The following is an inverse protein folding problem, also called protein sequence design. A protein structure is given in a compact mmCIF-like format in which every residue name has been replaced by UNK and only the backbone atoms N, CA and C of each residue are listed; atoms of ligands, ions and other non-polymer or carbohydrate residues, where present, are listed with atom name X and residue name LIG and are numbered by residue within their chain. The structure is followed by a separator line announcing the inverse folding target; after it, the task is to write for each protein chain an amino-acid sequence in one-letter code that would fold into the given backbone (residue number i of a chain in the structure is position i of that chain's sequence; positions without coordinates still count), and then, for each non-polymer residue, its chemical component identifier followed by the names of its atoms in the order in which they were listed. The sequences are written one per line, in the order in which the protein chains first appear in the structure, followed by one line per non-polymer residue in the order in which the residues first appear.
data_IF_237042537446
#
_entry.id   IF_237042537446
#
_cell.length_a   1.000
_cell.length_b   1.000
_cell.length_c   1.000
_cell.angle_alpha   90.00
_cell.angle_beta   90.00
_cell.angle_gamma   90.00
#
_symmetry.space_group_name_H-M   'P 1'
#
loop_
_entity.id
_entity.type
_entity.pdbx_description
1 polymer ?
#
# COMPACT_ATOMS: atom_id res chain seq x y z
N UNK A 1 43.77 -9.00 -37.91
CA UNK A 1 42.61 -9.55 -37.40
C UNK A 1 41.27 -9.05 -36.35
N UNK A 2 40.52 -8.68 -37.05
CA UNK A 2 39.38 -8.08 -36.80
C UNK A 2 38.82 -8.51 -34.88
N UNK A 3 38.53 -8.08 -34.33
CA UNK A 3 37.88 -8.28 -33.01
C UNK A 3 36.53 -7.21 -33.11
N UNK A 4 35.60 -8.18 -33.58
CA UNK A 4 33.85 -7.74 -33.54
C UNK A 4 33.85 -7.07 -32.52
N UNK A 5 33.85 -5.61 -31.85
CA UNK A 5 33.24 -5.23 -30.86
C UNK A 5 31.85 -5.74 -31.02
N UNK A 6 31.65 -6.40 -29.92
CA UNK A 6 30.18 -6.36 -29.26
C UNK A 6 29.23 -5.40 -29.05
N UNK A 7 28.23 -4.76 -29.56
CA UNK A 7 27.44 -3.56 -29.82
C UNK A 7 27.58 -3.15 -27.94
N UNK A 8 27.36 -2.09 -27.50
CA UNK A 8 26.65 -2.08 -26.12
C UNK A 8 25.28 -2.34 -25.61
N UNK A 9 25.25 -3.55 -24.55
CA UNK A 9 23.84 -3.51 -24.82
C UNK A 9 23.20 -2.51 -24.80
N UNK A 10 22.00 -2.12 -25.77
CA UNK A 10 20.97 -1.03 -25.58
C UNK A 10 20.30 -1.34 -23.86
N UNK A 11 21.02 -0.46 -23.06
CA UNK A 11 19.67 -0.51 -21.58
C UNK A 11 18.35 0.11 -22.20
N UNK A 12 17.46 -1.04 -22.03
CA UNK A 12 16.09 -1.42 -22.14
C UNK A 12 15.76 -0.75 -21.09
N UNK A 13 15.17 0.60 -21.31
CA UNK A 13 14.46 1.79 -20.40
C UNK A 13 13.31 0.38 -20.29
N UNK A 14 13.03 -0.31 -18.55
CA UNK A 14 12.05 -0.82 -18.21
C UNK A 14 10.69 -0.10 -18.78
N UNK A 15 9.91 -1.18 -18.78
CA UNK A 15 8.91 -1.10 -20.05
C UNK A 15 7.70 -0.41 -19.16
N UNK A 16 7.42 0.65 -19.52
CA UNK A 16 6.16 1.44 -18.82
C UNK A 16 5.05 0.45 -18.42
N UNK A 17 5.00 0.85 -16.61
CA UNK A 17 3.88 0.45 -16.31
C UNK A 17 2.19 0.99 -16.52
N UNK A 18 1.36 -0.18 -17.18
CA UNK A 18 0.20 1.18 -16.79
C UNK A 18 -0.22 1.35 -15.66
N UNK A 19 -0.20 2.49 -15.09
CA UNK A 19 -0.76 2.79 -13.43
C UNK A 19 -1.59 4.29 -13.48
N UNK A 20 -2.22 3.83 -12.80
CA UNK A 20 -3.26 5.06 -12.56
C UNK A 20 -3.48 5.10 -11.09
N UNK A 21 -3.94 6.23 -10.41
CA UNK A 21 -3.75 6.75 -8.94
C UNK A 21 -5.36 7.75 -8.38
N UNK A 22 -5.49 7.46 -8.02
CA UNK A 22 -6.56 8.01 -7.44
C UNK A 22 -6.33 8.41 -5.62
N UNK A 23 -6.89 9.69 -4.72
CA UNK A 23 -7.06 10.20 -3.92
C UNK A 23 -8.36 11.22 -3.55
N UNK A 24 -9.07 10.60 -2.58
CA UNK A 24 -9.98 12.12 -2.45
C UNK A 24 -10.22 11.99 -0.99
N UNK A 25 -10.61 13.50 -0.42
CA UNK A 25 -10.50 13.61 1.04
C UNK A 25 -11.93 12.93 1.39
N UNK A 26 -11.63 12.49 2.91
CA UNK A 26 -12.90 12.22 3.58
C UNK A 26 -14.09 13.44 3.37
N UNK A 27 -15.56 13.52 3.18
CA UNK A 27 -16.38 14.21 2.91
C UNK A 27 -16.69 15.43 3.76
N UNK A 28 -16.07 14.71 5.15
CA UNK A 28 -16.37 15.32 6.60
C UNK A 28 -14.84 16.48 6.45
N UNK A 29 -14.24 16.71 5.42
CA UNK A 29 -12.92 16.98 6.31
C UNK A 29 -12.49 17.11 4.51
N UNK A 30 -13.07 18.12 3.46
CA UNK A 30 -13.37 18.36 2.11
C UNK A 30 -11.66 18.88 1.91
N UNK A 31 -11.53 19.93 2.86
CA UNK A 31 -10.15 20.49 2.49
C UNK A 31 -8.64 20.01 2.94
N UNK A 32 -9.07 18.95 3.55
CA UNK A 32 -7.73 18.16 4.08
C UNK A 32 -7.49 16.97 3.71
N UNK A 33 -6.86 16.31 3.28
CA UNK A 33 -6.47 14.51 2.90
C UNK A 33 -5.76 14.44 3.11
N UNK A 34 -5.12 13.57 4.29
CA UNK A 34 -4.59 12.87 4.97
C UNK A 34 -3.76 11.76 4.57
N UNK A 35 -4.30 11.02 3.40
CA UNK A 35 -3.37 10.20 2.55
C UNK A 35 -3.04 11.44 1.51
N UNK A 36 -1.47 10.35 1.38
CA UNK A 36 -0.88 10.89 0.18
C UNK A 36 -0.59 9.71 -0.67
N UNK A 37 -0.04 9.65 -2.19
CA UNK A 37 0.39 8.64 -2.89
C UNK A 37 1.21 9.12 -3.51
N UNK A 38 1.92 8.63 -4.45
CA UNK A 38 3.08 8.67 -5.33
C UNK A 38 3.22 7.41 -6.64
N UNK A 39 3.59 7.57 -7.64
CA UNK A 39 3.62 7.01 -8.67
C UNK A 39 5.06 7.07 -9.75
N UNK A 40 6.14 6.52 -9.57
CA UNK A 40 7.19 7.31 -10.22
C UNK A 40 7.79 5.75 -11.73
N UNK A 41 7.17 5.71 -12.37
CA UNK A 41 7.12 5.03 -13.54
C UNK A 41 8.52 4.61 -14.25
N UNK A 42 9.39 5.71 -13.84
CA UNK A 42 10.68 5.48 -14.06
C UNK A 42 11.70 4.33 -13.10
N UNK A 43 11.46 4.46 -12.19
CA UNK A 43 11.90 3.75 -11.22
C UNK A 43 10.81 2.05 -10.83
N UNK A 44 9.50 2.42 -11.40
CA UNK A 44 8.87 1.32 -11.00
C UNK A 44 8.38 1.15 -9.91
N UNK A 45 7.80 2.63 -9.33
CA UNK A 45 7.76 2.48 -7.38
C UNK A 45 6.54 3.19 -7.50
N UNK A 46 5.99 2.85 -6.68
CA UNK A 46 4.34 3.47 -6.44
C UNK A 46 4.33 3.06 -4.98
N UNK A 47 3.68 4.21 -4.23
CA UNK A 47 2.91 3.41 -2.56
C UNK A 47 1.66 4.65 -2.61
N UNK A 48 1.42 3.98 -1.32
CA UNK A 48 0.25 4.77 -0.71
C UNK A 48 0.45 5.02 0.80
N UNK A 49 0.18 6.10 1.50
CA UNK A 49 0.62 7.04 2.87
C UNK A 49 -0.67 6.93 3.77
N UNK A 50 -0.93 6.79 4.18
CA UNK A 50 -2.34 6.91 5.41
C UNK A 50 -1.55 8.13 6.45
N UNK A 51 -2.40 9.24 6.46
CA UNK A 51 -1.87 9.99 7.57
C UNK A 51 -2.51 9.80 8.88
N UNK A 52 -2.22 9.15 9.95
CA UNK A 52 -2.72 8.89 10.86
C UNK A 52 -3.88 10.06 11.62
N UNK A 53 -5.52 9.77 11.28
CA UNK A 53 -6.60 10.44 12.12
C UNK A 53 -6.24 10.85 13.45
N UNK A 54 -6.91 11.93 14.22
CA UNK A 54 -6.83 11.80 15.19
C UNK A 54 -5.61 12.05 16.67
N UNK A 55 -4.45 12.30 15.38
CA UNK A 55 -3.68 12.67 16.16
C UNK A 55 -2.96 14.30 15.32
N UNK A 56 -2.24 14.98 16.25
CA UNK A 56 -1.45 16.26 15.25
C UNK A 56 -0.82 16.01 13.93
N UNK A 57 -1.76 16.68 13.00
CA UNK A 57 -0.90 16.51 11.77
C UNK A 57 -0.74 14.95 10.56
N UNK A 58 -1.27 14.56 10.73
CA UNK A 58 -1.45 13.33 9.72
C UNK A 58 -1.07 13.56 8.39
N UNK A 59 -2.11 14.38 7.68
CA UNK A 59 -1.32 15.27 6.55
C UNK A 59 0.10 15.55 6.35
N UNK A 60 0.29 16.17 7.04
CA UNK A 60 1.51 16.64 7.31
C UNK A 60 3.23 15.46 7.18
N UNK A 61 2.25 14.77 7.84
CA UNK A 61 3.76 13.15 8.35
C UNK A 61 3.31 12.43 6.72
N UNK A 62 1.79 12.25 6.20
CA UNK A 62 2.60 11.41 5.39
C UNK A 62 2.88 12.27 3.72
N UNK A 63 2.52 13.09 3.66
CA UNK A 63 3.56 14.18 2.95
C UNK A 63 5.34 14.39 3.21
N UNK A 64 5.46 14.48 3.81
CA UNK A 64 7.20 14.83 4.53
C UNK A 64 7.48 13.49 4.24
N UNK A 65 6.65 11.86 4.57
CA UNK A 65 7.19 10.59 4.57
C UNK A 65 7.10 10.48 2.97
N UNK A 66 6.41 10.94 2.60
CA UNK A 66 6.23 10.50 0.64
C UNK A 66 7.56 11.56 -0.05
N UNK A 67 7.52 12.54 0.65
CA UNK A 67 8.92 13.54 0.47
C UNK A 67 9.85 12.56 0.52
N UNK A 68 10.48 12.48 1.58
CA UNK A 68 11.53 12.08 1.99
C UNK A 68 11.89 10.49 1.06
N UNK A 69 10.55 9.71 0.76
CA UNK A 69 10.75 8.51 -0.18
C UNK A 69 11.02 8.58 -1.41
N UNK A 70 10.46 9.45 -1.89
CA UNK A 70 10.66 10.08 -3.23
C UNK A 70 12.34 10.19 -3.53
N UNK A 71 12.58 10.86 -2.96
CA UNK A 71 13.98 11.95 -2.96
C UNK A 71 14.82 10.86 -2.59
N UNK A 72 14.85 9.14 -2.23
CA UNK A 72 15.97 8.51 -1.58
C UNK A 72 15.31 7.11 -3.02
N UNK A 73 14.07 7.30 -3.51
CA UNK A 73 13.83 6.42 -4.73
C UNK A 73 14.48 6.54 -6.13
N UNK A 74 14.44 8.12 -6.04
CA UNK A 74 15.64 8.84 -7.32
C UNK A 74 17.15 8.23 -7.11
N UNK A 75 17.13 7.90 -6.21
CA UNK A 75 18.73 7.24 -5.92
C UNK A 75 18.83 5.71 -5.99
N UNK A 76 18.21 4.99 -6.34
CA UNK A 76 17.92 3.55 -6.63
C UNK A 76 18.86 3.71 -7.77
N UNK A 77 19.83 1.96 -7.56
CA UNK A 77 20.53 1.32 -8.82
C UNK A 77 19.82 0.92 -9.54
N UNK A 78 19.04 0.42 -10.40
CA UNK A 78 18.56 -0.72 -11.46
C UNK A 78 19.10 -1.71 -11.41
N UNK A 79 20.61 -1.98 -10.81
CA UNK A 79 21.93 -3.12 -11.04
C UNK A 79 21.58 -3.88 -9.53
N UNK A 80 20.86 -3.41 -8.64
CA UNK A 80 20.77 -4.05 -7.30
C UNK A 80 20.18 -5.27 -7.66
N UNK A 81 20.86 -6.54 -6.85
CA UNK A 81 19.98 -7.55 -6.22
C UNK A 81 18.56 -7.42 -5.81
N UNK A 82 18.18 -8.49 -5.77
CA UNK A 82 16.49 -8.57 -4.96
C UNK A 82 16.62 -8.15 -3.56
N UNK A 83 17.39 -8.86 -2.91
CA UNK A 83 17.97 -8.71 -1.16
C UNK A 83 18.59 -7.22 -1.22
N UNK A 84 19.33 -6.63 -2.22
CA UNK A 84 19.75 -5.34 -1.93
C UNK A 84 18.72 -4.42 -2.10
N UNK A 85 17.69 -4.85 -3.21
CA UNK A 85 16.77 -3.86 -3.24
C UNK A 85 15.37 -3.64 -2.00
N UNK A 86 15.56 -5.01 -1.67
CA UNK A 86 14.50 -5.05 -0.14
C UNK A 86 15.04 -4.38 1.08
N UNK A 87 16.13 -4.52 1.08
CA UNK A 87 17.03 -3.88 2.39
C UNK A 87 16.98 -2.30 2.39
N UNK A 88 17.40 -1.66 0.94
CA UNK A 88 17.47 -0.43 0.39
C UNK A 88 15.89 0.61 0.75
N UNK A 89 14.82 -0.27 0.29
CA UNK A 89 13.70 -0.12 0.12
C UNK A 89 13.82 0.27 1.75
N UNK A 90 13.69 -0.86 2.81
CA UNK A 90 13.48 -0.93 4.39
C UNK A 90 14.35 0.36 4.96
N UNK A 91 15.97 0.24 4.12
CA UNK A 91 16.50 1.84 4.44
C UNK A 91 15.78 2.94 4.72
N UNK A 92 15.21 3.24 3.48
CA UNK A 92 14.10 4.22 3.07
C UNK A 92 13.32 4.67 3.74
N UNK A 93 12.48 3.74 4.40
CA UNK A 93 11.33 3.92 4.98
C UNK A 93 12.19 4.13 6.79
N UNK A 94 13.21 3.93 6.79
CA UNK A 94 14.17 4.05 8.10
C UNK A 94 14.20 5.45 8.15
N UNK A 95 14.40 6.32 7.13
CA UNK A 95 14.94 7.63 6.81
C UNK A 95 13.59 8.30 7.16
N UNK A 96 12.60 7.84 6.36
CA UNK A 96 11.71 8.75 6.31
C UNK A 96 10.92 8.43 7.87
N UNK A 97 10.52 7.49 8.95
CA UNK A 97 10.40 7.69 10.23
C UNK A 97 11.03 8.38 10.63
N UNK A 98 13.08 8.65 10.56
CA UNK A 98 13.53 9.48 11.46
C UNK A 98 13.02 10.56 11.60
N UNK A 99 13.00 11.18 10.07
CA UNK A 99 12.43 12.59 9.43
C UNK A 99 11.21 12.81 10.41
N UNK A 100 10.20 11.80 10.37
CA UNK A 100 8.68 12.37 11.19
C UNK A 100 9.44 12.28 12.45
N UNK A 101 10.16 11.67 13.32
CA UNK A 101 10.61 11.46 14.76
C UNK A 101 11.14 12.97 15.03
N UNK A 102 12.21 13.33 14.50
CA UNK A 102 12.92 14.81 14.39
C UNK A 102 11.68 15.59 14.25
N UNK A 103 11.17 16.03 13.22
CA UNK A 103 10.12 17.09 13.45
C UNK A 103 9.08 17.03 14.41
N UNK A 104 8.77 16.14 14.81
CA UNK A 104 7.55 15.75 16.34
C UNK A 104 8.42 16.32 17.45
N UNK A 105 9.61 15.73 17.87
CA UNK A 105 10.51 16.58 18.61
C UNK A 105 11.08 18.16 18.45
N UNK A 106 11.05 18.31 17.49
CA UNK A 106 11.62 19.74 17.13
C UNK A 106 10.34 20.84 17.52
N UNK A 107 9.25 20.42 17.11
CA UNK A 107 8.11 20.72 17.41
C UNK A 107 6.37 19.75 18.22
N UNK A 108 6.38 20.34 19.23
CA UNK A 108 5.36 20.16 20.06
C UNK A 108 3.88 19.74 19.26
N UNK A 109 3.67 20.44 18.56
CA UNK A 109 2.16 20.57 18.28
C UNK A 109 2.06 19.27 16.86
N UNK A 110 3.83 18.70 16.60
CA UNK A 110 3.68 17.30 16.10
C UNK A 110 3.64 16.40 16.31
N UNK A 111 3.57 16.45 17.85
CA UNK A 111 3.91 15.26 18.58
C UNK A 111 2.79 14.38 18.64
N UNK A 112 3.29 12.75 18.09
CA UNK A 112 2.77 11.87 17.88
C UNK A 112 1.78 12.06 16.00
N UNK A 113 2.75 12.82 15.62
CA UNK A 113 1.79 12.73 14.24
C UNK A 113 2.53 11.14 13.69
N UNK A 114 1.95 10.78 13.17
CA UNK A 114 2.57 9.32 11.77
C UNK A 114 2.00 9.32 10.85
N UNK A 115 2.42 8.00 10.34
CA UNK A 115 1.94 7.84 8.59
C UNK A 115 1.52 6.08 8.73
N UNK A 116 0.56 5.52 7.74
CA UNK A 116 1.06 3.94 7.21
C UNK A 116 2.15 4.41 5.62
N UNK A 117 2.36 3.44 5.16
CA UNK A 117 2.73 3.13 4.39
C UNK A 117 2.68 1.83 3.48
N UNK A 118 2.46 1.80 2.26
CA UNK A 118 2.60 0.54 1.32
C UNK A 118 2.89 0.69 0.27
N UNK A 119 4.40 0.16 0.36
CA UNK A 119 5.29 0.46 -1.15
C UNK A 119 5.72 -0.58 -1.87
N UNK A 120 5.39 -0.74 -3.51
CA UNK A 120 6.14 -1.41 -4.41
C UNK A 120 7.08 -0.75 -4.99
N UNK A 121 7.85 -1.45 -5.21
CA UNK A 121 9.12 -1.44 -6.59
C UNK A 121 8.77 -2.70 -7.28
N UNK A 122 8.89 -2.99 -8.69
CA UNK A 122 9.35 -3.79 -9.56
C UNK A 122 10.91 -4.35 -9.50
N UNK A 123 10.97 -5.08 -9.27
CA UNK A 123 12.63 -5.52 -9.68
C UNK A 123 12.41 -6.16 -10.65
N UNK A 124 13.79 -6.47 -11.86
CA UNK A 124 14.08 -7.23 -12.41
C UNK A 124 15.03 -7.77 -12.34
N UNK A 125 15.35 -9.11 -12.94
CA UNK A 125 16.69 -9.73 -12.23
C UNK A 125 17.19 -10.72 -13.72
N UNK A 126 18.36 -10.45 -13.84
CA UNK A 126 19.47 -10.58 -14.42
C UNK A 126 18.59 -11.08 -15.74
N UNK A 127 17.80 -12.53 -15.53
CA UNK A 127 17.44 -13.46 -16.38
C UNK A 127 16.11 -12.77 -16.96
N UNK A 128 15.49 -11.81 -16.60
CA UNK A 128 14.11 -11.15 -16.74
C UNK A 128 13.04 -11.76 -15.94
N UNK A 129 13.32 -12.27 -14.70
CA UNK A 129 12.57 -12.53 -14.09
C UNK A 129 11.58 -11.34 -13.45
N UNK A 130 10.25 -10.99 -12.71
CA UNK A 130 9.68 -9.85 -12.68
C UNK A 130 9.36 -10.16 -10.98
N UNK A 131 9.94 -9.25 -9.83
CA UNK A 131 9.39 -9.85 -8.73
C UNK A 131 8.80 -8.28 -7.90
N UNK A 132 7.93 -8.27 -7.56
CA UNK A 132 6.97 -6.54 -6.56
C UNK A 132 7.95 -7.00 -5.37
N UNK A 133 8.62 -6.33 -5.23
CA UNK A 133 9.51 -5.82 -3.44
C UNK A 133 8.64 -5.34 -2.77
N UNK A 134 7.78 -5.36 -1.98
CA UNK A 134 6.42 -4.51 -1.38
C UNK A 134 7.07 -4.40 0.21
N UNK A 135 7.27 -3.41 0.47
CA UNK A 135 7.58 -3.06 1.86
C UNK A 135 6.16 -2.27 2.57
N UNK A 136 6.15 -2.88 3.83
CA UNK A 136 4.67 -1.80 4.72
C UNK A 136 4.67 -1.87 6.02
N UNK A 137 4.46 -0.38 6.67
CA UNK A 137 4.07 -0.30 8.17
C UNK A 137 2.87 -0.09 8.38
N UNK A 138 1.99 -0.71 8.85
CA UNK A 138 0.57 -0.18 8.98
C UNK A 138 -0.38 -0.91 8.75
N UNK A 139 -2.04 -0.49 8.29
CA UNK A 139 -2.94 -1.43 7.61
C UNK A 139 -3.47 -0.81 6.40
N UNK A 140 -2.86 0.26 6.05
CA UNK A 140 -2.76 0.08 3.99
C UNK A 140 -2.18 -1.16 3.61
N UNK A 141 -2.59 -0.95 1.93
CA UNK A 141 -3.15 -3.02 1.72
C UNK A 141 -2.33 -2.81 0.18
N UNK A 142 -1.44 -3.60 0.00
CA UNK A 142 -1.06 -4.24 -1.05
C UNK A 142 -1.83 -5.76 -1.45
N UNK A 143 -2.27 -5.78 -2.61
CA UNK A 143 -2.75 -6.97 -3.15
C UNK A 143 -2.38 -7.12 -4.82
N UNK A 144 -1.92 -8.52 -4.94
CA UNK A 144 -1.99 -8.96 -6.53
C UNK A 144 -3.20 -9.70 -6.60
N UNK A 145 -3.44 -9.11 -8.17
CA UNK A 145 -4.69 -10.11 -8.85
C UNK A 145 -4.34 -10.74 -9.67
N UNK A 146 -4.17 -12.09 -9.96
CA UNK A 146 -3.66 -13.32 -11.27
C UNK A 146 -4.70 -12.74 -12.29
N UNK A 147 -4.06 -12.97 -13.81
CA UNK A 147 -5.04 -13.61 -14.64
C UNK A 147 -6.36 -13.99 -14.79
N UNK A 148 -5.87 -15.14 -13.93
CA UNK A 148 -7.42 -15.68 -13.37
C UNK A 148 -8.61 -15.49 -12.68
N UNK A 149 -8.03 -14.14 -12.49
CA UNK A 149 -9.16 -13.03 -11.55
C UNK A 149 -8.98 -13.45 -9.65
N UNK A 150 -7.65 -14.56 -9.49
CA UNK A 150 -7.62 -14.94 -8.49
C UNK A 150 -6.62 -13.30 -7.52
N UNK A 151 -7.45 -12.81 -6.01
CA UNK A 151 -6.89 -11.79 -5.83
C UNK A 151 -6.01 -12.27 -4.49
N UNK A 152 -4.86 -11.91 -3.80
CA UNK A 152 -4.00 -12.57 -3.26
C UNK A 152 -3.79 -11.21 -2.00
N UNK A 153 -4.04 -10.77 -1.01
CA UNK A 153 -3.40 -9.47 -0.01
C UNK A 153 -1.93 -10.30 0.08
N UNK A 154 -1.36 -9.23 -0.34
CA UNK A 154 0.30 -9.93 0.65
C UNK A 154 0.74 -9.02 1.40
N UNK A 155 0.38 -7.67 1.45
CA UNK A 155 0.45 -7.36 3.48
C UNK A 155 -0.46 -7.76 4.44
N UNK A 156 -0.17 -8.18 5.30
CA UNK A 156 -0.71 -8.57 6.75
C UNK A 156 -1.10 -7.10 7.68
N UNK A 157 -2.51 -6.43 7.82
CA UNK A 157 -1.97 -5.42 8.83
C UNK A 157 -1.15 -5.27 9.91
N UNK A 158 -0.66 -4.06 10.11
CA UNK A 158 0.03 -4.60 11.44
C UNK A 158 -1.70 -3.76 12.77
N UNK A 159 -2.69 -4.26 13.21
CA UNK A 159 -3.47 -4.07 13.71
C UNK A 159 -4.22 -4.93 14.49
N UNK A 160 -5.24 -4.34 15.22
CA UNK A 160 -6.05 -5.35 16.39
C UNK A 160 -5.58 -7.06 16.41
N UNK A 161 -6.48 -7.49 14.82
CA UNK A 161 -5.97 -9.03 14.44
C UNK A 161 -4.73 -9.24 14.84
N UNK A 162 -3.32 -8.91 14.24
CA UNK A 162 -2.06 -9.46 14.44
C UNK A 162 -1.85 -9.07 15.45
N UNK A 163 -2.43 -8.20 16.92
CA UNK A 163 -1.56 -7.96 18.43
C UNK A 163 -2.60 -9.20 18.67
N UNK A 164 -3.82 -9.85 18.29
CA UNK A 164 -4.11 -10.54 19.07
C UNK A 164 -3.70 -12.33 18.77
N UNK A 165 -3.41 -12.64 18.31
CA UNK A 165 -2.54 -13.70 17.32
C UNK A 165 -1.37 -14.10 17.59
N UNK A 166 -1.05 -15.14 18.06
CA UNK A 166 0.30 -16.16 18.13
C UNK A 166 0.70 -16.00 17.03
N UNK A 167 1.19 -14.86 16.12
CA UNK A 167 2.13 -15.78 14.35
C UNK A 167 1.19 -15.44 13.41
N UNK A 168 2.03 -15.30 12.32
CA UNK A 168 1.18 -14.46 10.81
C UNK A 168 -0.13 -14.97 10.38
N UNK A 169 0.44 -16.55 10.61
CA UNK A 169 -0.89 -17.57 9.92
C UNK A 169 -2.11 -18.03 10.11
N UNK A 170 -2.39 -17.60 11.67
CA UNK A 170 -3.63 -17.33 12.33
C UNK A 170 -4.21 -16.05 12.33
N UNK A 171 -3.29 -14.89 12.05
CA UNK A 171 -3.94 -13.34 11.95
C UNK A 171 -4.42 -13.43 10.36
N UNK A 172 -3.55 -14.31 9.18
CA UNK A 172 -3.92 -13.93 7.94
C UNK A 172 -5.79 -14.53 7.61
N UNK A 173 -5.52 -15.51 8.25
CA UNK A 173 -6.46 -16.76 8.26
C UNK A 173 -8.15 -15.62 8.97
N UNK A 174 -7.80 -14.84 10.21
CA UNK A 174 -8.42 -14.05 10.64
C UNK A 174 -8.92 -12.71 9.88
N UNK A 175 -7.47 -12.48 9.46
CA UNK A 175 -7.56 -11.07 8.57
C UNK A 175 -8.79 -11.73 7.33
N UNK A 176 -8.79 -12.33 6.88
CA UNK A 176 -9.22 -13.06 5.30
C UNK A 176 -10.46 -13.29 5.33
N UNK A 177 -10.86 -14.02 6.83
CA UNK A 177 -12.33 -14.30 7.09
C UNK A 177 -12.62 -12.28 6.83
N UNK A 178 -12.34 -11.51 7.89
CA UNK A 178 -13.12 -10.42 8.32
C UNK A 178 -12.95 -9.52 6.90
N UNK A 179 -12.35 -9.57 6.08
CA UNK A 179 -11.97 -8.88 4.67
C UNK A 179 -13.65 -9.22 3.92
N UNK A 180 -13.89 -10.78 4.07
CA UNK A 180 -14.79 -10.98 2.92
C UNK A 180 -16.63 -11.30 3.91
N UNK A 181 -16.86 -10.83 4.86
CA UNK A 181 -17.92 -10.70 5.51
C UNK A 181 -18.62 -9.98 5.15
N UNK A 182 -19.86 -10.70 4.49
CA UNK A 182 -20.70 -9.25 3.86
C UNK A 182 -22.34 -9.29 5.06
N UNK A 183 -22.12 -10.05 6.33
CA UNK A 183 -23.45 -9.87 7.04
C UNK A 183 -22.56 -9.93 8.49
N UNK A 184 -23.09 -9.38 9.16
CA UNK A 184 -22.33 -8.70 10.57
C UNK A 184 -22.55 -10.05 11.90
N UNK A 185 -23.93 -10.63 11.41
CA UNK A 185 -24.42 -12.03 12.04
C UNK A 185 -23.38 -13.14 11.51
N UNK A 186 -22.83 -12.94 10.80
CA UNK A 186 -21.92 -14.37 10.53
C UNK A 186 -21.02 -14.65 11.81
N UNK A 187 -20.09 -13.12 12.11
CA UNK A 187 -19.40 -12.92 13.14
C UNK A 187 -19.90 -13.28 14.68
N UNK A 188 -18.60 -14.16 15.05
CA UNK A 188 -18.91 -13.82 16.82
C UNK A 188 -18.78 -12.50 17.44
N UNK A 189 -19.05 -12.40 18.97
CA UNK A 189 -18.66 -10.90 19.64
C UNK A 189 -17.18 -10.11 19.31
N UNK A 190 -16.37 -11.87 19.45
CA UNK A 190 -14.44 -11.19 19.10
C UNK A 190 -14.52 -10.72 17.80
N UNK A 191 -15.22 -11.44 17.09
CA UNK A 191 -14.52 -10.95 15.24
C UNK A 191 -15.39 -10.02 15.28
N UNK A 192 -16.54 -9.36 15.81
CA UNK A 192 -16.97 -7.91 15.63
C UNK A 192 -16.62 -7.25 16.20
N UNK A 193 -15.93 -7.27 17.24
CA UNK A 193 -14.75 -6.33 18.17
C UNK A 193 -13.84 -6.27 17.06
N UNK A 194 -13.04 -6.80 16.89
CA UNK A 194 -11.61 -6.51 15.75
C UNK A 194 -12.48 -6.24 14.74
N UNK A 195 -13.06 -6.46 14.00
CA UNK A 195 -13.89 -5.61 12.81
C UNK A 195 -14.08 -4.46 13.51
N UNK A 196 -15.12 -3.93 14.24
CA UNK A 196 -14.81 -2.34 14.89
C UNK A 196 -13.79 -1.88 15.11
N UNK A 197 -12.71 -2.69 15.63
CA UNK A 197 -11.42 -1.83 16.09
C UNK A 197 -10.35 -1.64 14.97
N UNK A 198 -10.73 -2.28 13.36
CA UNK A 198 -9.61 -2.59 12.29
C UNK A 198 -8.64 -1.54 12.72
N UNK A 199 -9.73 -0.13 12.72
CA UNK A 199 -8.56 0.83 12.26
C UNK A 199 -7.66 1.25 13.27
N UNK A 200 -7.10 0.55 13.91
CA UNK A 200 -6.07 0.94 15.07
C UNK A 200 -4.64 -0.48 14.89
N UNK A 201 -3.92 0.92 14.33
CA UNK A 201 -2.84 1.41 14.01
C UNK A 201 -1.68 0.52 15.06
N UNK A 202 -1.06 -0.37 15.30
CA UNK A 202 -0.08 -0.47 16.19
C UNK A 202 1.39 -0.95 15.32
N UNK A 203 1.65 -0.46 14.11
CA UNK A 203 3.08 -0.09 13.61
C UNK A 203 2.98 0.50 12.35
N UNK A 204 3.31 1.93 12.18
CA UNK A 204 3.93 3.20 11.77
C UNK A 204 4.65 3.99 11.26
N UNK A 205 4.78 4.81 10.61
CA UNK A 205 5.79 5.78 10.49
C UNK A 205 5.33 7.05 11.44
N UNK A 206 6.37 7.56 11.95
CA UNK A 206 6.26 8.30 13.26
C UNK A 206 6.63 7.94 14.79
N UNK A 207 6.81 6.11 14.56
CA UNK A 207 7.21 5.58 15.65
C UNK A 207 8.46 5.46 15.74
N UNK A 208 9.54 4.89 17.59
CA UNK A 208 10.70 4.41 17.89
C UNK A 208 10.56 2.92 17.50
N UNK A 209 9.77 2.78 17.84
CA UNK A 209 9.74 0.45 17.53
C UNK A 209 9.15 0.85 16.08
N UNK A 210 9.12 1.56 15.40
CA UNK A 210 8.20 0.29 13.79
C UNK A 210 9.43 -0.28 13.36
N UNK A 211 8.70 -1.05 12.86
CA UNK A 211 9.57 -2.33 12.27
C UNK A 211 8.53 -2.32 10.83
N UNK A 212 9.80 -2.48 9.78
CA UNK A 212 9.56 -2.62 8.45
C UNK A 212 8.88 -4.01 7.48
N UNK A 213 7.92 -4.08 7.08
CA UNK A 213 7.34 -5.74 6.61
C UNK A 213 7.62 -5.90 5.22
N UNK A 214 8.50 -6.57 4.88
CA UNK A 214 9.38 -7.03 3.35
C UNK A 214 8.85 -8.20 2.74
N UNK A 215 8.44 -8.21 1.54
CA UNK A 215 7.79 -9.39 1.10
C UNK A 215 8.39 -9.27 -0.76
N UNK A 216 8.38 -10.49 -0.62
CA UNK A 216 8.71 -10.10 -2.17
C UNK A 216 8.16 -11.40 -3.14
N UNK A 217 7.43 -11.25 -4.01
CA UNK A 217 6.31 -11.76 -5.04
C UNK A 217 6.36 -11.81 -6.07
N UNK A 218 6.61 -12.73 -6.81
CA UNK A 218 6.59 -13.20 -8.35
C UNK A 218 5.25 -12.53 -8.90
N UNK A 219 5.75 -11.68 -9.75
CA UNK A 219 4.63 -10.91 -10.93
C UNK A 219 5.00 -11.54 -12.83
N UNK A 220 3.80 -11.60 -12.63
CA UNK A 220 3.86 -12.29 -14.50
C UNK A 220 3.09 -11.01 -15.76
N UNK A 221 3.55 -10.92 -16.79
CA UNK A 221 2.78 -10.35 -17.41
C UNK A 221 1.03 -10.55 -17.59
N UNK A 222 0.12 -9.08 -17.27
CA UNK A 222 -1.34 -9.80 -17.00
C UNK A 222 -1.69 -9.76 -15.74
N UNK A 223 -0.52 -9.77 -14.44
CA UNK A 223 -0.93 -9.72 -13.19
C UNK A 223 -1.17 -8.14 -13.17
N UNK A 224 -2.13 -7.82 -12.17
CA UNK A 224 -2.44 -6.32 -11.37
C UNK A 224 -2.44 -6.31 -10.07
N UNK A 225 -1.41 -5.48 -9.93
CA UNK A 225 -1.38 -4.87 -8.84
C UNK A 225 -1.97 -3.53 -8.48
N UNK A 226 -2.53 -3.79 -6.63
CA UNK A 226 -3.32 -2.79 -6.53
C UNK A 226 -2.59 -2.36 -4.72
N UNK A 227 -2.53 -1.15 -4.77
CA UNK A 227 -2.41 -0.03 -3.24
C UNK A 227 -3.35 0.48 -2.97
N UNK A 228 -3.68 0.22 -1.72
CA UNK A 228 -4.97 0.90 -0.85
C UNK A 228 -4.68 1.41 0.25
N UNK A 229 -4.89 2.49 0.64
CA UNK A 229 -5.51 3.38 2.07
C UNK A 229 -6.62 1.97 2.40
N UNK A 230 -7.03 2.16 3.62
CA UNK A 230 -7.78 1.62 4.56
C UNK A 230 -9.45 2.24 4.44
N UNK A 231 -9.51 3.47 3.94
CA UNK A 231 -10.83 3.94 3.40
C UNK A 231 -10.78 3.19 1.99
N UNK A 232 -10.43 2.72 1.52
CA UNK A 232 -11.07 1.82 0.67
C UNK A 232 -11.23 0.52 0.94
N UNK A 233 -10.32 -0.51 1.37
CA UNK A 233 -10.01 -1.45 2.12
C UNK A 233 -11.18 -2.28 3.09
N UNK A 234 -11.05 -1.38 3.72
CA UNK A 234 -12.62 -1.50 5.45
C UNK A 234 -14.02 -1.21 4.23
N UNK A 235 -14.02 -0.76 3.58
CA UNK A 235 -15.21 -0.10 3.17
C UNK A 235 -15.77 -1.29 2.10
N UNK A 236 -15.14 -1.89 1.80
CA UNK A 236 -15.07 -3.02 0.30
C UNK A 236 -14.72 -4.17 0.87
N UNK A 237 -15.26 -5.46 0.31
CA UNK A 237 -14.57 -6.92 0.87
C UNK A 237 -13.36 -7.41 -0.08
N UNK A 238 -12.38 -8.06 -0.02
CA UNK A 238 -11.56 -8.67 -1.20
C UNK A 238 -12.71 -8.82 -2.09
N UNK A 239 -13.60 -9.66 -2.09
CA UNK A 239 -14.28 -10.06 -3.22
C UNK A 239 -14.76 -9.29 -4.20
N UNK A 240 -15.56 -8.17 -3.53
CA UNK A 240 -15.93 -6.72 -4.57
C UNK A 240 -14.52 -6.13 -4.92
N UNK A 241 -13.67 -6.40 -4.55
CA UNK A 241 -12.29 -5.40 -4.93
C UNK A 241 -11.69 -6.53 -6.45
N UNK A 242 -12.25 -7.44 -6.40
CA UNK A 242 -11.32 -8.54 -6.96
C UNK A 242 -12.03 -8.69 -8.15
N UNK A 243 -13.91 -7.92 -8.54
CA UNK A 243 -14.73 -8.42 -9.02
C UNK A 243 -14.67 -7.12 -10.22
N UNK A 244 -14.14 -5.90 -9.23
CA UNK A 244 -14.10 -4.75 -9.75
C UNK A 244 -12.67 -4.52 -10.69
N UNK A 245 -11.56 -5.28 -10.09
CA UNK A 245 -10.39 -5.47 -10.98
C UNK A 245 -10.62 -6.26 -12.08
N UNK A 246 -11.13 -7.59 -12.16
CA UNK A 246 -11.78 -8.39 -13.38
C UNK A 246 -12.33 -7.64 -14.29
N UNK A 247 -13.56 -6.91 -14.21
CA UNK A 247 -14.51 -6.08 -14.57
C UNK A 247 -14.06 -4.96 -15.10
N UNK A 248 -13.24 -4.00 -14.96
CA UNK A 248 -12.81 -3.00 -15.31
C UNK A 248 -11.85 -3.30 -16.69
N UNK A 249 -12.23 -2.36 -17.76
CA UNK A 249 -11.34 -2.32 -19.02
C UNK A 249 -9.86 -2.36 -19.09
N UNK A 250 -9.36 -0.79 -17.98
CA UNK A 250 -8.09 -0.08 -17.66
C UNK A 250 -8.48 0.14 -16.27
N UNK A 251 -6.65 0.42 -16.02
CA UNK A 251 -6.38 0.60 -14.62
C UNK A 251 -6.92 2.13 -13.96
N UNK A 252 -7.15 2.79 -14.83
CA UNK A 252 -8.16 4.24 -14.63
C UNK A 252 -9.56 3.95 -14.43
N UNK A 253 -10.13 3.17 -15.25
CA UNK A 253 -11.38 2.96 -14.70
C UNK A 253 -11.10 1.64 -13.41
N UNK A 254 -10.92 0.97 -13.23
CA UNK A 254 -10.54 0.13 -12.00
C UNK A 254 -10.08 1.14 -10.87
N UNK A 255 -9.71 2.10 -10.97
CA UNK A 255 -8.96 2.92 -10.06
C UNK A 255 -10.31 3.64 -9.91
N UNK A 256 -11.20 4.15 -10.39
CA UNK A 256 -11.95 5.10 -10.45
C UNK A 256 -13.77 4.28 -9.99
N UNK A 257 -13.50 3.19 -10.15
CA UNK A 257 -14.11 2.38 -9.27
C UNK A 257 -14.35 1.87 -8.08
N UNK A 258 -12.98 1.47 -8.00
CA UNK A 258 -12.69 1.51 -6.53
C UNK A 258 -12.76 2.31 -5.23
N UNK A 259 -12.59 3.56 -5.71
CA UNK A 259 -12.59 4.65 -5.15
C UNK A 259 -13.96 5.27 -4.70
N UNK A 260 -15.26 5.23 -6.02
CA UNK A 260 -16.06 5.34 -6.20
C UNK A 260 -17.35 4.49 -5.27
N UNK A 261 -17.35 3.14 -5.25
CA UNK A 261 -17.80 2.27 -4.47
C UNK A 261 -17.95 2.17 -3.32
N UNK A 262 -16.49 2.39 -2.39
CA UNK A 262 -16.45 2.88 -1.10
C UNK A 262 -16.36 3.95 -0.92
N UNK A 263 -17.00 5.40 -1.32
CA UNK A 263 -17.46 6.41 -0.85
C UNK A 263 -19.19 5.83 -0.79
N UNK A 264 -19.57 5.15 -1.86
CA UNK A 264 -20.95 4.76 -1.86
C UNK A 264 -20.95 3.84 -0.65
N UNK A 265 -20.24 3.38 -0.37
CA UNK A 265 -20.45 2.06 0.66
C UNK A 265 -20.09 3.19 2.15
N UNK A 266 -19.13 3.77 2.00
CA UNK A 266 -19.55 5.06 3.32
C UNK A 266 -20.49 5.78 3.71
N UNK A 267 -21.33 6.29 2.94
CA UNK A 267 -22.31 6.75 3.25
C UNK A 267 -23.80 5.60 3.83
N UNK A 268 -23.65 4.51 3.42
CA UNK A 268 -25.18 3.77 3.13
C UNK A 268 -25.33 3.42 4.81
N UNK A 269 -24.72 3.52 5.94
CA UNK A 269 -24.69 2.87 6.57
C UNK A 269 -24.90 1.52 6.89
N UNK A 270 -23.95 1.16 6.13
CA UNK A 270 -23.77 -0.56 6.00
C UNK A 270 -22.78 -0.71 7.53
N UNK A 271 -22.33 -2.19 7.71
CA UNK A 271 -22.00 -2.23 9.37
C UNK A 271 -20.49 -2.13 8.87
N UNK A 272 -19.92 -2.26 7.57
CA UNK A 272 -18.40 -1.75 6.96
C UNK A 272 -18.16 -0.23 6.98
N UNK A 273 -19.60 0.43 7.14
CA UNK A 273 -19.16 2.09 6.70
C UNK A 273 -17.82 2.38 7.20
N UNK A 274 -16.83 3.17 6.73
CA UNK A 274 -15.94 4.15 7.21
C UNK A 274 -16.04 5.20 6.76
N UNK A 275 -15.92 6.26 7.23
CA UNK A 275 -15.95 7.40 6.95
C UNK A 275 -14.68 7.93 6.61
N UNK A 276 -13.49 7.95 5.55
CA UNK A 276 -12.55 8.45 5.95
C UNK A 276 -11.45 8.49 4.00
N UNK A 277 -10.25 8.89 4.17
CA UNK A 277 -9.69 9.32 3.14
C UNK A 277 -10.05 8.16 2.36
N UNK A 278 -9.66 8.54 0.78
CA UNK A 278 -9.63 6.82 -0.03
C UNK A 278 -8.87 6.56 -1.08
N UNK A 279 -8.01 6.06 -0.89
CA UNK A 279 -6.50 6.14 -2.23
C UNK A 279 -6.31 4.80 -2.64
N UNK A 280 -6.41 4.53 -3.71
CA UNK A 280 -6.19 3.58 -4.73
C UNK A 280 -5.08 3.88 -5.81
N UNK A 281 -4.05 2.88 -6.03
CA UNK A 281 -3.06 2.54 -7.22
C UNK A 281 -3.44 1.22 -7.99
N UNK A 282 -3.46 1.53 -9.14
CA UNK A 282 -3.77 0.43 -9.79
C UNK A 282 -2.94 0.40 -10.70
N UNK A 283 -2.34 -0.83 -10.74
CA UNK A 283 -0.91 -1.21 -11.95
C UNK A 283 -0.89 -2.66 -12.10
N UNK A 284 -0.98 -2.45 -14.26
CA UNK A 284 -0.81 -3.57 -15.02
C UNK A 284 0.57 -4.06 -14.94
N UNK A 285 1.15 -5.29 -15.14
CA UNK A 285 2.48 -5.42 -15.67
C UNK A 285 2.09 -5.65 -16.72
N UNK A 286 2.60 -5.23 -17.97
CA UNK A 286 2.90 -5.65 -19.29
C UNK A 286 3.40 -6.80 -19.14
#
# INVERSE_FOLDING_TARGET
MLNPEQPPSLEQSPEPLDIAAMTIANENHPDRNEDALFARNAQQCFGVLDGMGGHPAGDRASTEARRVIIAEIEKLSDTMSLEETADELSRILGQANKCLLEMANNNSDLKGMGSTVSLVKIWEGPTGERKAVVVNAGDSRVYIQRIDGTLEQITLDDGIVRATFFGNRAARVMQTKLNNVTNSTDLTDEERDMLRHRSQISNHLGDTDMEVRTHAVDVMAGDTILVVSDGVSDNLTDNEISKILTEAQTSAEATERLVSEARTRSRSGHFRSKHDDMSAIVTKIL
#
